data_IF_868211512375
#
_entry.id   IF_868211512375
#
_cell.length_a   1.000
_cell.length_b   1.000
_cell.length_c   1.000
_cell.angle_alpha   90.00
_cell.angle_beta   90.00
_cell.angle_gamma   90.00
#
_symmetry.space_group_name_H-M   'P 1'
#
loop_
_entity.id
_entity.type
_entity.pdbx_description
1 polymer ?
#
# COMPACT_ATOMS: atom_id res chain seq x y z
N UNK A 1 10.22 3.04 -0.42
CA UNK A 1 9.60 2.36 -0.90
C UNK A 1 9.20 3.07 -2.55
N UNK A 2 9.29 3.99 -2.65
CA UNK A 2 8.82 4.74 -3.73
C UNK A 2 9.68 4.45 -4.99
N UNK A 3 10.69 4.47 -4.77
CA UNK A 3 11.97 3.94 -5.60
C UNK A 3 11.08 2.20 -6.53
N UNK A 4 10.96 1.81 -6.29
CA UNK A 4 10.27 0.43 -6.40
C UNK A 4 8.93 0.43 -7.13
N UNK A 5 7.66 1.88 -6.41
CA UNK A 5 6.32 1.62 -7.04
C UNK A 5 6.40 2.56 -8.02
N UNK A 6 7.19 3.69 -8.57
CA UNK A 6 7.35 4.05 -9.94
C UNK A 6 7.81 3.61 -11.01
N UNK A 7 8.99 3.06 -11.17
CA UNK A 7 9.11 1.93 -12.27
C UNK A 7 8.91 0.83 -12.39
N UNK A 8 7.76 -0.08 -11.88
CA UNK A 8 6.75 -0.92 -11.41
C UNK A 8 5.23 -0.33 -12.32
N UNK A 9 4.54 0.69 -11.92
CA UNK A 9 3.68 1.48 -12.65
C UNK A 9 4.39 1.75 -14.28
N UNK A 10 5.66 2.45 -14.35
CA UNK A 10 6.00 2.96 -15.26
C UNK A 10 5.63 1.20 -16.47
N UNK A 11 6.72 0.52 -16.21
CA UNK A 11 6.85 -1.32 -16.43
C UNK A 11 5.21 -1.39 -17.05
N UNK A 12 3.92 -1.63 -15.96
CA UNK A 12 2.61 -2.02 -16.14
C UNK A 12 2.29 -0.91 -17.54
N UNK A 13 2.24 0.81 -17.94
CA UNK A 13 1.95 1.17 -18.37
C UNK A 13 2.75 0.89 -19.73
N UNK A 14 4.02 0.44 -19.95
CA UNK A 14 4.41 0.08 -21.11
C UNK A 14 3.92 -1.02 -21.52
N UNK A 15 3.87 -2.21 -20.72
CA UNK A 15 3.10 -3.31 -21.26
C UNK A 15 1.80 -2.90 -21.86
N UNK A 16 1.05 -1.94 -21.32
CA UNK A 16 -0.22 -1.53 -21.64
C UNK A 16 -0.12 -1.05 -23.08
N UNK A 17 0.61 -0.30 -23.48
CA UNK A 17 0.83 0.33 -24.66
C UNK A 17 1.57 -0.85 -25.89
N UNK A 18 2.10 -1.14 -25.49
CA UNK A 18 2.91 -2.45 -26.55
C UNK A 18 2.85 -3.45 -26.34
N UNK A 19 2.36 -3.81 -25.20
CA UNK A 19 2.19 -5.65 -25.58
C UNK A 19 3.31 -6.43 -25.23
N UNK A 20 4.53 -5.81 -24.97
CA UNK A 20 5.37 -6.54 -24.68
C UNK A 20 5.72 -7.23 -23.74
N UNK A 21 5.99 -8.59 -23.07
CA UNK A 21 5.62 -8.88 -22.06
C UNK A 21 6.97 -9.19 -21.01
N UNK A 22 8.02 -8.29 -21.89
CA UNK A 22 9.86 -8.06 -21.00
C UNK A 22 8.82 -7.12 -19.75
N UNK A 23 7.71 -5.92 -20.17
CA UNK A 23 7.36 -5.48 -19.01
C UNK A 23 6.89 -5.49 -18.25
N UNK A 24 5.71 -6.90 -18.53
CA UNK A 24 4.80 -6.97 -17.11
C UNK A 24 6.17 -8.35 -16.37
N UNK A 25 6.72 -8.85 -16.95
CA UNK A 25 7.36 -9.55 -16.20
C UNK A 25 8.91 -8.73 -15.49
N UNK A 26 8.74 -7.56 -15.49
CA UNK A 26 9.77 -6.74 -14.96
C UNK A 26 9.13 -6.18 -13.86
N UNK A 27 7.71 -5.66 -14.01
CA UNK A 27 7.21 -5.24 -13.03
C UNK A 27 6.41 -6.54 -11.98
N UNK A 28 6.60 -7.58 -12.11
CA UNK A 28 6.08 -8.60 -11.21
C UNK A 28 7.25 -8.62 -10.36
N UNK A 29 8.78 -8.97 -11.06
CA UNK A 29 9.95 -8.88 -10.69
C UNK A 29 10.23 -7.75 -9.30
N UNK A 30 10.13 -6.57 -10.22
CA UNK A 30 9.91 -5.13 -9.18
C UNK A 30 8.96 -5.78 -7.55
N UNK A 31 7.58 -5.95 -8.09
CA UNK A 31 6.61 -6.55 -7.06
C UNK A 31 7.27 -7.40 -6.06
N UNK A 32 7.61 -7.98 -6.32
CA UNK A 32 7.98 -9.57 -5.82
C UNK A 32 9.10 -8.76 -4.74
N UNK A 33 10.29 -8.21 -5.27
CA UNK A 33 11.32 -7.74 -4.46
C UNK A 33 10.86 -6.49 -3.66
N UNK A 34 9.78 -5.67 -4.03
CA UNK A 34 9.24 -4.77 -2.89
C UNK A 34 8.43 -5.41 -2.02
N UNK A 35 7.68 -6.25 -2.36
CA UNK A 35 6.98 -7.03 -1.48
C UNK A 35 8.16 -7.80 -0.12
N UNK A 36 9.02 -8.13 -0.34
CA UNK A 36 9.73 -9.30 0.39
C UNK A 36 10.68 -7.98 0.94
N UNK A 37 10.91 -7.05 0.54
CA UNK A 37 11.63 -5.67 1.85
C UNK A 37 10.43 -4.92 2.57
N UNK A 38 9.61 -4.65 2.02
CA UNK A 38 8.93 -3.62 2.65
C UNK A 38 7.23 -4.46 3.69
N UNK A 39 7.53 -5.93 3.55
CA UNK A 39 6.08 -6.35 4.60
C UNK A 39 6.84 -7.57 5.36
N UNK A 40 6.24 -7.53 6.30
CA UNK A 40 6.50 -8.65 7.48
C UNK A 40 5.54 -9.07 7.85
N UNK A 41 5.60 -10.09 8.47
CA UNK A 41 4.59 -11.16 8.89
C UNK A 41 4.39 -10.52 10.22
N UNK A 42 2.73 -10.58 10.94
CA UNK A 42 2.70 -9.68 11.89
C UNK A 42 1.27 -10.23 12.39
N UNK A 43 1.24 -10.47 13.72
CA UNK A 43 0.38 -11.16 14.18
C UNK A 43 -0.34 -10.06 14.89
N UNK A 44 -1.83 -9.71 14.01
CA UNK A 44 -2.86 -8.36 14.62
C UNK A 44 -3.76 -8.76 15.83
N UNK A 45 -3.60 -8.41 16.80
CA UNK A 45 -4.68 -8.11 18.00
C UNK A 45 -5.88 -7.76 17.54
N UNK A 46 -5.93 -6.43 16.72
CA UNK A 46 -6.98 -5.55 16.21
C UNK A 46 -7.92 -6.52 15.07
N UNK A 47 -7.30 -7.09 14.41
CA UNK A 47 -7.85 -7.80 13.45
C UNK A 47 -7.56 -9.42 13.66
N UNK A 48 -7.63 -9.70 14.74
CA UNK A 48 -7.52 -11.10 15.00
C UNK A 48 -6.71 -12.33 13.93
N UNK A 49 -5.91 -12.05 13.26
CA UNK A 49 -5.35 -12.89 12.42
C UNK A 49 -3.76 -12.55 11.90
N UNK A 50 -3.38 -13.02 11.47
CA UNK A 50 -1.62 -12.98 10.99
C UNK A 50 -1.92 -12.68 9.20
N UNK A 51 -1.06 -11.45 9.36
CA UNK A 51 -1.08 -10.57 7.12
C UNK A 51 0.43 -10.01 7.22
N UNK A 52 0.74 -10.11 6.31
CA UNK A 52 1.77 -9.65 5.97
C UNK A 52 2.30 -7.74 5.84
N UNK A 53 2.35 -6.92 7.05
CA UNK A 53 2.21 -5.61 7.03
C UNK A 53 3.29 -5.04 6.92
N UNK A 54 3.16 -3.87 6.12
CA UNK A 54 4.06 -2.94 6.03
C UNK A 54 5.29 -2.37 7.20
N UNK A 55 6.33 -2.52 6.70
CA UNK A 55 7.43 -1.93 7.66
C UNK A 55 7.47 -0.07 7.37
N UNK A 56 7.37 0.22 8.46
CA UNK A 56 8.05 1.66 8.68
C UNK A 56 8.77 2.54 7.77
N UNK A 57 7.85 3.02 7.14
CA UNK A 57 8.47 4.14 5.99
C UNK A 57 7.65 5.20 5.72
N UNK A 58 7.99 6.44 5.13
CA UNK A 58 7.38 7.46 5.37
C UNK A 58 5.49 7.07 4.61
N UNK A 59 4.81 7.27 4.45
CA UNK A 59 2.93 7.32 4.40
C UNK A 59 3.19 7.51 2.50
N UNK A 60 3.44 8.89 2.35
CA UNK A 60 3.50 8.78 0.92
C UNK A 60 4.28 7.73 0.24
N UNK A 61 5.67 7.54 0.73
CA UNK A 61 6.31 6.80 -0.45
C UNK A 61 5.78 5.67 -0.35
N UNK A 62 5.08 4.98 0.20
CA UNK A 62 4.04 3.87 0.20
C UNK A 62 2.55 4.09 -0.60
N UNK A 63 1.94 5.28 -0.71
CA UNK A 63 1.53 5.91 -1.86
C UNK A 63 1.95 5.78 -3.16
N UNK A 64 3.13 5.95 -3.41
CA UNK A 64 3.52 5.35 -4.50
C UNK A 64 3.91 4.21 -5.10
N UNK A 65 4.71 2.95 -3.80
CA UNK A 65 4.45 2.16 -3.95
C UNK A 65 3.12 1.21 -4.21
N UNK A 66 1.99 1.91 -3.85
CA UNK A 66 0.37 0.79 -4.01
C UNK A 66 -0.05 1.59 -5.18
N UNK A 67 0.52 2.49 -5.62
CA UNK A 67 -0.72 2.83 -7.29
C UNK A 67 0.36 1.68 -8.47
N UNK A 68 1.98 1.27 -7.71
CA UNK A 68 2.09 0.42 -8.88
C UNK A 68 1.91 -1.42 -8.61
N UNK A 69 1.47 -1.53 -7.59
CA UNK A 69 0.64 -2.55 -7.26
C UNK A 69 -0.91 -2.42 -7.38
N UNK A 70 -1.37 -1.52 -7.90
CA UNK A 70 -2.88 -1.73 -8.03
C UNK A 70 -2.52 -1.48 -9.83
N UNK A 71 -1.86 -0.98 -10.26
CA UNK A 71 -1.32 -0.91 -11.79
C UNK A 71 -1.01 -2.99 -12.30
N UNK A 72 -0.06 -3.20 -11.57
CA UNK A 72 0.22 -4.46 -11.78
C UNK A 72 -1.36 -5.47 -11.50
N UNK A 73 -1.96 -5.34 -10.46
CA UNK A 73 -3.10 -5.92 -9.89
C UNK A 73 -3.82 -5.67 -11.37
N UNK A 74 -4.13 -5.03 -11.86
CA UNK A 74 -5.50 -4.72 -13.17
C UNK A 74 -4.94 -5.32 -14.37
N UNK A 75 -3.26 -5.56 -14.58
CA UNK A 75 -3.11 -6.51 -15.64
C UNK A 75 -3.19 -7.99 -15.13
N UNK A 76 -2.72 -8.39 -14.18
CA UNK A 76 -2.15 -9.74 -13.70
C UNK A 76 -3.15 -10.19 -13.23
N UNK A 77 -4.24 -9.61 -12.30
CA UNK A 77 -5.72 -10.21 -11.16
C UNK A 77 -4.72 -10.31 -9.80
N UNK A 78 -3.45 -10.23 -9.59
CA UNK A 78 -2.82 -10.74 -8.13
C UNK A 78 -3.33 -9.97 -7.05
N UNK A 79 -3.88 -10.40 -6.49
CA UNK A 79 -5.02 -9.37 -5.18
C UNK A 79 -3.70 -8.84 -4.00
N UNK A 80 -2.47 -10.36 -3.97
CA UNK A 80 -2.00 -10.45 -2.53
C UNK A 80 -1.50 -9.13 -1.90
N UNK A 81 -0.74 -8.21 -2.99
CA UNK A 81 -0.04 -7.18 -2.87
C UNK A 81 -1.13 -6.03 -2.28
N UNK A 82 -1.55 -6.11 -2.70
CA UNK A 82 -3.34 -4.89 -2.13
C UNK A 82 -3.52 -5.44 -1.12
N UNK A 83 -4.29 -6.92 -1.18
CA UNK A 83 -4.56 -7.22 0.44
C UNK A 83 -3.79 -6.88 1.69
N UNK A 84 -2.96 -7.02 1.06
CA UNK A 84 -1.71 -6.72 2.30
C UNK A 84 -1.18 -5.14 2.86
N UNK A 85 -1.35 -4.19 1.63
CA UNK A 85 -1.76 -2.71 1.79
C UNK A 85 -3.18 -2.47 2.64
N UNK A 86 -4.22 -2.90 1.94
CA UNK A 86 -5.61 -2.94 2.82
C UNK A 86 -5.50 -3.44 4.28
N UNK A 87 -5.10 -4.71 4.43
CA UNK A 87 -4.94 -5.05 5.69
C UNK A 87 -3.99 -4.19 6.64
N UNK A 88 -2.74 -3.66 6.54
CA UNK A 88 -2.51 -2.74 6.91
C UNK A 88 -2.61 -1.52 7.14
N UNK A 89 -3.82 -1.24 6.18
CA UNK A 89 -4.68 0.33 6.57
C UNK A 89 -5.60 -0.11 7.19
N UNK A 90 -6.25 -0.94 7.58
CA UNK A 90 -7.20 -1.11 8.32
C UNK A 90 -6.70 -1.56 10.12
N UNK A 91 -5.68 -2.31 10.07
CA UNK A 91 -4.83 -2.25 10.98
C UNK A 91 -4.30 -1.10 11.96
N UNK A 92 -3.86 -0.21 10.98
CA UNK A 92 -3.33 0.94 11.51
C UNK A 92 -4.71 2.05 11.83
N UNK A 93 -6.00 2.03 10.95
CA UNK A 93 -7.45 2.49 11.45
C UNK A 93 -7.74 2.12 12.68
N UNK A 94 -7.70 0.60 13.27
CA UNK A 94 -8.03 0.03 14.61
C UNK A 94 -7.12 0.16 15.56
N UNK A 95 -6.35 0.65 15.32
CA UNK A 95 -5.05 0.38 16.30
C UNK A 95 -4.84 2.05 17.03
N UNK A 96 -3.87 2.49 18.07
CA UNK A 96 -3.09 3.31 18.66
C UNK A 96 -2.56 3.61 17.75
N UNK A 97 -2.48 3.32 16.48
CA UNK A 97 -2.18 4.73 14.95
C UNK A 97 -3.10 5.83 14.55
N UNK A 98 -4.19 5.31 15.08
CA UNK A 98 -5.43 6.15 14.88
C UNK A 98 -5.50 7.17 16.25
N UNK A 99 -5.29 9.38 15.97
CA UNK A 99 -5.87 9.79 17.17
C UNK A 99 -7.84 9.68 17.32
N UNK A 100 -8.41 9.07 18.36
CA UNK A 100 -9.76 9.05 18.44
C UNK A 100 -10.24 10.25 18.54
N UNK A 101 -10.03 10.96 18.69
CA UNK A 101 -10.76 12.68 18.66
C UNK A 101 -10.43 13.09 17.07
N UNK A 102 -8.86 13.28 16.43
CA UNK A 102 -9.22 13.67 15.34
C UNK A 102 -9.17 12.66 14.09
N UNK A 103 -9.69 11.68 14.45
CA UNK A 103 -9.27 10.23 13.35
C UNK A 103 -8.17 10.38 12.88
N UNK A 104 -7.06 11.67 12.70
CA UNK A 104 -5.43 11.36 12.12
C UNK A 104 -4.81 10.01 12.34
N UNK A 105 -3.95 9.66 11.40
CA UNK A 105 -3.18 8.97 11.86
C UNK A 105 -1.50 9.24 11.78
N UNK A 106 -1.43 8.53 12.56
CA UNK A 106 0.44 8.21 13.50
C UNK A 106 1.19 9.11 12.04
N UNK A 107 2.37 9.62 12.13
CA UNK A 107 3.32 10.00 11.71
C UNK A 107 4.67 8.35 11.15
N UNK A 108 4.25 7.85 12.00
CA UNK A 108 5.16 6.38 11.89
C UNK A 108 3.92 5.10 11.31
N UNK A 109 3.70 5.59 10.45
CA UNK A 109 3.02 5.17 9.47
C UNK A 109 1.91 4.00 9.62
N UNK A 110 1.91 2.79 9.12
CA UNK A 110 1.26 1.62 9.79
C UNK A 110 1.51 0.84 11.44
N UNK A 111 2.39 1.83 12.14
CA UNK A 111 2.80 1.02 13.23
C UNK A 111 3.01 2.76 14.40
N UNK A 112 3.13 1.79 15.89
CA UNK A 112 3.33 2.73 16.48
C UNK A 112 1.57 4.07 17.06
N UNK A 113 2.21 4.91 17.74
CA UNK A 113 1.14 5.51 18.20
C UNK A 113 0.84 6.35 17.71
N UNK A 114 -0.55 7.59 17.90
CA UNK A 114 -0.26 8.33 17.78
C UNK A 114 0.45 9.85 18.10
N UNK A 115 0.90 10.38 17.39
CA UNK A 115 1.81 11.86 17.78
C UNK A 115 0.20 12.84 18.17
N UNK A 116 1.74 13.90 18.86
CA UNK A 116 0.80 15.48 18.99
C UNK A 116 0.93 16.05 17.86
N UNK A 117 1.48 15.60 16.34
CA UNK A 117 1.88 16.09 15.68
C UNK A 117 1.51 15.37 14.23
N UNK A 118 0.88 16.17 13.25
CA UNK A 118 0.81 15.38 12.09
C UNK A 118 1.44 16.25 10.47
N UNK A 119 1.73 15.49 9.53
CA UNK A 119 1.52 16.24 8.63
C UNK A 119 0.95 16.09 7.59
N UNK A 120 0.74 17.24 6.50
CA UNK A 120 -0.50 17.17 5.83
C UNK A 120 -0.29 15.84 4.78
N UNK A 121 1.39 16.22 3.92
CA UNK A 121 1.70 15.06 3.08
C UNK A 121 1.41 13.78 3.55
N UNK A 122 1.75 13.09 4.87
CA UNK A 122 1.12 11.84 5.03
C UNK A 122 -0.03 11.28 5.32
N UNK A 123 -1.13 12.68 5.86
CA UNK A 123 -2.53 12.33 5.54
C UNK A 123 -2.84 12.12 4.94
N UNK A 124 -2.67 13.12 3.78
CA UNK A 124 -2.74 13.14 1.89
C UNK A 124 -2.76 11.87 1.48
N UNK A 125 -1.28 11.04 1.93
CA UNK A 125 -1.21 9.67 1.44
C UNK A 125 -1.92 8.58 1.76
N UNK A 126 -2.86 8.73 3.14
CA UNK A 126 -3.61 7.59 3.68
C UNK A 126 -4.68 8.24 3.02
N UNK A 127 -5.24 9.43 3.50
CA UNK A 127 -6.65 9.66 2.18
C UNK A 127 -6.90 8.99 0.64
N UNK A 128 -5.60 9.11 0.12
CA UNK A 128 -5.02 8.84 -1.02
C UNK A 128 -5.31 7.33 -1.40
N UNK A 129 -4.65 6.46 -0.81
CA UNK A 129 -4.84 4.85 -0.51
C UNK A 129 -6.18 4.27 0.09
N UNK A 130 -6.69 4.87 0.99
CA UNK A 130 -8.17 4.47 1.25
C UNK A 130 -9.05 5.07 -0.26
N UNK A 131 -8.97 5.80 -0.58
CA UNK A 131 -10.09 6.31 -1.39
C UNK A 131 -9.75 5.15 -2.92
N UNK A 132 -8.58 5.03 -3.07
CA UNK A 132 -8.24 4.02 -3.79
C UNK A 132 -8.71 2.65 -3.94
N UNK A 133 -8.64 2.12 -2.58
CA UNK A 133 -8.96 0.93 -1.93
C UNK A 133 -10.81 1.15 -2.21
N UNK A 134 -11.39 1.92 -1.67
CA UNK A 134 -12.66 1.89 -1.73
C UNK A 134 -12.97 1.57 -3.59
N UNK A 135 -12.84 2.24 -4.51
CA UNK A 135 -12.97 2.43 -5.72
C UNK A 135 -13.01 0.97 -6.28
N UNK A 136 -11.64 0.57 -5.65
CA UNK A 136 -11.35 -1.15 -6.29
C UNK A 136 -12.71 -1.76 -5.43
N UNK A 137 -13.39 -1.72 -4.23
CA UNK A 137 -14.10 -2.40 -3.79
C UNK A 137 -15.80 -2.53 -4.49
N UNK A 138 -15.96 -0.79 -5.17
CA UNK A 138 -16.96 -0.29 -6.05
C UNK A 138 -16.94 -0.99 -7.49
N UNK A 139 -15.47 -1.43 -7.83
CA UNK A 139 -15.41 -2.04 -9.41
C UNK A 139 -15.30 -3.33 -8.98
N UNK A 140 -15.50 -3.92 -8.03
CA UNK A 140 -14.86 -5.73 -7.79
C UNK A 140 -16.62 -6.33 -7.49
N UNK A 141 -17.65 -5.37 -7.67
CA UNK A 141 -19.13 -5.15 -7.31
C UNK A 141 -19.37 -5.32 -8.69
#
# INVERSE_FOLDING_TARGET
SYNSGQPMQAACLLYNITGEQQYLNEAQQIARSAYSKWFTLYDSKELGEKFYRINGDHAWFYSVLFRGFLELYKIDGRRDYVTAFEKSMLQAWMSECRNQTTNLLSNNYFIGKTNSSWQVLHEGAFVEMLARLAVLELEGK
#
